data_IF_613866057434
#
_entry.id   IF_613866057434
#
_cell.length_a   1.000
_cell.length_b   1.000
_cell.length_c   1.000
_cell.angle_alpha   90.00
_cell.angle_beta   90.00
_cell.angle_gamma   90.00
#
_symmetry.space_group_name_H-M   'P 1'
#
loop_
_entity.id
_entity.type
_entity.pdbx_description
1 polymer ?
#
# COMPACT_ATOMS: atom_id res chain seq x y z
N UNK A 1 -0.23 7.10 -21.65
CA UNK A 1 1.90 6.16 -20.76
C UNK A 1 1.71 4.78 -21.65
N UNK A 2 2.94 5.05 -22.34
CA UNK A 2 3.07 3.85 -22.78
C UNK A 2 2.51 2.38 -22.30
N UNK A 3 2.64 1.00 -22.61
CA UNK A 3 2.29 -0.13 -22.56
C UNK A 3 3.74 -0.64 -21.55
N UNK A 4 4.27 0.25 -22.26
CA UNK A 4 5.79 -0.45 -21.78
C UNK A 4 6.29 0.27 -19.85
N UNK A 5 5.98 0.86 -20.21
CA UNK A 5 6.30 1.90 -19.08
C UNK A 5 4.93 1.58 -17.81
N UNK A 6 3.85 1.01 -18.26
CA UNK A 6 2.77 0.54 -17.52
C UNK A 6 3.62 -0.80 -16.72
N UNK A 7 3.58 -2.03 -17.50
CA UNK A 7 4.46 -2.97 -17.53
C UNK A 7 5.95 -2.80 -16.18
N UNK A 8 6.65 -2.16 -16.24
CA UNK A 8 7.72 -1.72 -15.68
C UNK A 8 7.72 -1.09 -14.15
N UNK A 9 6.60 -0.29 -13.78
CA UNK A 9 6.12 0.09 -12.95
C UNK A 9 5.42 -0.90 -11.91
N UNK A 10 4.51 -1.59 -12.85
CA UNK A 10 3.63 -2.55 -11.92
C UNK A 10 4.84 -4.27 -11.56
N UNK A 11 5.80 -4.95 -12.43
CA UNK A 11 6.67 -5.61 -11.84
C UNK A 11 7.48 -4.82 -10.77
N UNK A 12 7.93 -3.53 -10.79
CA UNK A 12 8.72 -2.98 -9.78
C UNK A 12 8.03 -3.08 -8.63
N UNK A 13 6.84 -2.87 -8.63
CA UNK A 13 6.18 -2.80 -7.36
C UNK A 13 6.00 -4.14 -6.49
N UNK A 14 5.33 -4.94 -7.80
CA UNK A 14 5.62 -6.87 -7.27
C UNK A 14 6.86 -7.46 -6.90
N UNK A 15 8.12 -6.46 -7.53
CA UNK A 15 9.20 -7.25 -7.20
C UNK A 15 9.59 -6.59 -5.21
N UNK A 16 9.02 -5.21 -5.15
CA UNK A 16 9.36 -4.28 -3.72
C UNK A 16 8.90 -5.21 -2.95
N UNK A 17 7.19 -5.08 -2.84
CA UNK A 17 6.72 -5.71 -1.89
C UNK A 17 6.79 -7.17 -2.01
N UNK A 18 6.99 -8.28 -2.65
CA UNK A 18 7.44 -9.56 -2.25
C UNK A 18 5.69 -10.71 -2.69
N UNK A 19 5.18 -9.77 -3.76
CA UNK A 19 3.86 -10.19 -4.36
C UNK A 19 3.31 -10.38 -5.59
N UNK A 20 3.27 -11.45 -6.18
CA UNK A 20 2.40 -11.32 -7.46
C UNK A 20 0.80 -11.07 -7.43
N UNK A 21 0.58 -10.47 -8.51
CA UNK A 21 -1.15 -10.78 -8.29
C UNK A 21 -1.84 -12.05 -8.77
N UNK A 22 -2.90 -12.43 -8.26
CA UNK A 22 -3.42 -13.45 -8.19
C UNK A 22 -4.96 -13.24 -8.95
N UNK A 23 -5.29 -12.32 -9.21
CA UNK A 23 -6.15 -11.44 -9.77
C UNK A 23 -5.88 -10.17 -10.75
N UNK A 24 -4.72 -10.91 -11.71
CA UNK A 24 -4.12 -9.52 -13.12
C UNK A 24 -5.38 -8.93 -13.84
N UNK A 25 -6.20 -9.56 -14.04
CA UNK A 25 -7.33 -8.76 -14.57
C UNK A 25 -8.30 -7.72 -13.88
N UNK A 26 -7.95 -7.66 -12.67
CA UNK A 26 -8.79 -6.67 -11.63
C UNK A 26 -7.91 -5.61 -11.60
N UNK A 27 -6.76 -5.49 -11.81
CA UNK A 27 -5.77 -4.33 -12.00
C UNK A 27 -5.51 -3.28 -10.39
N UNK A 28 -6.31 -4.16 -9.10
CA UNK A 28 -5.61 -3.56 -8.30
C UNK A 28 -4.54 -3.36 -8.20
N UNK A 29 -3.49 -3.73 -8.15
CA UNK A 29 -2.06 -3.86 -8.17
C UNK A 29 -1.76 -2.01 -8.90
N UNK A 30 -2.35 -2.06 -10.27
CA UNK A 30 -2.19 -0.91 -11.09
C UNK A 30 -3.18 0.53 -10.00
N UNK A 31 -4.28 0.16 -10.29
CA UNK A 31 -4.82 1.02 -9.03
C UNK A 31 -4.26 1.89 -8.30
N UNK A 32 -3.77 1.21 -7.02
CA UNK A 32 -2.75 1.34 -6.10
C UNK A 32 -1.63 2.45 -6.86
N UNK A 33 -1.24 2.26 -7.62
CA UNK A 33 -0.19 3.24 -8.35
C UNK A 33 -0.20 4.72 -8.55
N UNK A 34 -1.58 4.57 -8.80
CA UNK A 34 -2.31 5.93 -9.64
C UNK A 34 -2.60 6.77 -8.42
N UNK A 35 -1.80 7.95 -8.60
CA UNK A 35 -1.89 9.81 -8.31
C UNK A 35 -3.30 10.01 -8.43
N UNK A 36 -3.87 10.79 -7.63
CA UNK A 36 -5.28 11.64 -7.83
C UNK A 36 -4.47 12.81 -8.90
N UNK A 37 -5.32 12.73 -9.81
CA UNK A 37 -5.36 13.33 -11.24
C UNK A 37 -3.79 13.19 -12.54
N UNK A 38 -3.68 11.48 -12.25
CA UNK A 38 -3.15 10.74 -12.98
C UNK A 38 -3.29 10.65 -14.50
N UNK A 39 -4.63 11.48 -14.72
CA UNK A 39 -5.21 11.40 -16.13
C UNK A 39 -6.00 9.93 -16.03
N UNK A 40 -5.63 8.92 -15.15
CA UNK A 40 -6.93 7.63 -15.15
C UNK A 40 -8.05 7.96 -14.84
N UNK A 41 -9.28 8.05 -15.27
CA UNK A 41 -10.76 8.07 -14.22
C UNK A 41 -11.34 6.46 -14.50
N UNK A 42 -10.58 5.50 -15.34
CA UNK A 42 -11.36 4.15 -14.89
C UNK A 42 -10.26 2.89 -15.02
N UNK A 43 -10.40 2.17 -14.13
CA UNK A 43 -9.11 1.15 -14.34
C UNK A 43 -10.11 -0.06 -14.05
N UNK A 44 -10.36 -1.38 -14.89
CA UNK A 44 -10.76 -2.74 -14.11
C UNK A 44 -12.07 -2.39 -14.03
N UNK A 45 -12.94 -1.40 -14.63
CA UNK A 45 -14.39 -1.26 -14.49
C UNK A 45 -15.10 -0.07 -13.18
N UNK A 46 -13.51 0.32 -12.86
CA UNK A 46 -14.00 1.07 -11.32
C UNK A 46 -13.65 2.53 -11.58
N UNK A 47 -14.38 3.25 -10.71
CA UNK A 47 -14.03 4.75 -11.08
C UNK A 47 -13.09 5.29 -10.44
N UNK A 48 -12.00 5.81 -10.94
CA UNK A 48 -10.29 6.05 -9.98
C UNK A 48 -10.48 7.58 -10.16
N UNK A 49 -11.24 8.44 -9.98
CA UNK A 49 -10.91 10.02 -10.06
C UNK A 49 -9.96 10.16 -8.96
N UNK A 50 -10.30 9.21 -7.66
CA UNK A 50 -9.39 9.81 -6.53
C UNK A 50 -7.80 9.36 -6.62
N UNK A 51 -7.39 8.35 -7.49
CA UNK A 51 -6.26 7.65 -7.74
C UNK A 51 -7.10 6.72 -6.72
N UNK A 52 -5.17 6.43 -6.04
CA UNK A 52 -5.35 5.00 -4.94
C UNK A 52 -5.75 5.65 -3.51
N UNK A 53 -6.39 6.69 -3.47
CA UNK A 53 -6.96 6.67 -2.17
C UNK A 53 -8.35 5.69 -1.21
N UNK A 54 -9.06 5.36 -2.53
CA UNK A 54 -9.96 4.52 -2.66
C UNK A 54 -9.69 2.82 -1.32
N UNK A 55 -8.38 2.39 -2.46
CA UNK A 55 -7.71 1.11 -1.88
C UNK A 55 -6.76 1.60 -0.20
N UNK A 56 -6.44 3.09 -0.30
CA UNK A 56 -5.61 3.68 0.37
C UNK A 56 -6.45 3.40 2.17
N UNK A 57 -7.91 3.95 1.71
CA UNK A 57 -8.43 3.36 3.24
C UNK A 57 -8.84 1.96 3.19
N UNK A 58 -9.20 1.06 2.47
CA UNK A 58 -9.20 -0.28 2.62
C UNK A 58 -7.95 -0.95 3.07
N UNK A 59 -6.43 -0.69 2.91
CA UNK A 59 -5.52 -1.01 3.09
C UNK A 59 -5.10 -0.23 4.79
N UNK A 60 -5.52 0.41 5.26
CA UNK A 60 -5.00 1.01 6.32
C UNK A 60 -5.90 0.23 7.45
N UNK A 61 -7.42 -0.04 7.23
CA UNK A 61 -8.00 -0.91 8.03
C UNK A 61 -7.15 -2.28 7.59
N UNK A 62 -6.95 -3.00 6.77
CA UNK A 62 -6.48 -4.27 6.41
C UNK A 62 -5.37 -3.91 7.72
N UNK A 63 -4.20 -3.24 7.36
CA UNK A 63 -3.07 -3.37 8.08
C UNK A 63 -3.29 -2.79 9.90
N UNK A 64 -4.38 -2.00 9.87
CA UNK A 64 -4.57 -1.97 11.66
C UNK A 64 -4.81 -3.56 12.02
N UNK A 65 -6.18 -3.95 11.07
CA UNK A 65 -6.35 -5.49 11.73
C UNK A 65 -5.48 -6.38 12.22
N UNK A 66 -3.98 -6.39 11.08
CA UNK A 66 -3.59 -7.06 10.74
C UNK A 66 -2.48 -7.26 12.13
N UNK A 67 -2.41 -6.22 13.21
CA UNK A 67 -1.88 -5.62 14.56
C UNK A 67 -2.76 -5.77 15.44
N UNK A 68 -4.17 -5.51 15.40
CA UNK A 68 -4.73 -6.24 16.14
C UNK A 68 -4.76 -7.66 17.30
N UNK A 69 -4.79 -8.60 15.93
CA UNK A 69 -5.11 -9.74 16.65
C UNK A 69 -4.28 -9.94 17.33
N UNK A 70 -2.76 -9.95 17.06
CA UNK A 70 -1.44 -10.40 17.42
C UNK A 70 -1.37 -9.33 18.70
N UNK A 71 -1.90 -8.40 19.06
CA UNK A 71 -1.94 -7.58 20.04
C UNK A 71 -2.89 -8.02 21.07
N UNK A 72 -4.09 -8.05 20.76
CA UNK A 72 -5.16 -8.33 22.03
C UNK A 72 -4.49 -9.92 22.62
N UNK A 73 -4.49 -10.67 21.30
CA UNK A 73 -3.78 -12.21 22.45
C UNK A 73 -2.60 -12.12 23.36
N UNK A 74 -1.86 -10.64 23.32
CA UNK A 74 -0.97 -10.78 24.06
C UNK A 74 -1.24 -10.15 25.99
N UNK A 75 -2.50 -9.70 26.05
CA UNK A 75 -3.06 -9.02 27.45
C UNK A 75 -2.63 -7.82 27.09
N UNK A 76 -1.83 -6.88 26.16
CA UNK A 76 -1.22 -5.99 26.26
C UNK A 76 -2.26 -4.66 26.85
N UNK A 77 -1.56 -3.56 26.97
CA UNK A 77 -2.36 -2.42 27.56
C UNK A 77 -3.13 -1.80 26.06
N UNK A 78 -4.43 -1.01 26.29
CA UNK A 78 -4.36 0.34 25.52
C UNK A 78 -3.38 1.40 24.81
N UNK A 79 -2.29 1.75 25.87
CA UNK A 79 -1.32 2.52 25.72
C UNK A 79 0.09 1.86 24.59
N UNK A 80 0.15 0.35 25.07
CA UNK A 80 1.39 -0.59 23.95
C UNK A 80 0.47 -0.23 22.49
N UNK A 81 -1.13 -0.11 22.39
CA UNK A 81 -1.87 -0.33 21.24
C UNK A 81 -1.49 0.76 20.47
N UNK A 82 -1.95 1.77 21.28
CA UNK A 82 -1.52 3.50 20.31
C UNK A 82 0.00 3.49 20.09
N UNK A 83 1.02 3.13 20.90
CA UNK A 83 2.32 3.09 20.73
C UNK A 83 3.01 2.22 19.23
N UNK A 84 2.45 0.98 19.67
CA UNK A 84 2.35 0.18 18.54
C UNK A 84 2.06 0.43 17.02
N UNK A 85 0.56 0.90 16.89
CA UNK A 85 -0.29 1.34 15.42
C UNK A 85 0.44 2.81 15.12
N UNK A 86 1.05 3.53 16.06
CA UNK A 86 1.87 4.62 15.37
C UNK A 86 3.07 4.84 15.03
N UNK A 87 4.02 3.70 16.07
CA UNK A 87 5.00 3.20 15.42
C UNK A 87 4.81 2.70 14.11
N UNK A 88 4.26 2.06 13.85
CA UNK A 88 4.36 0.95 12.09
C UNK A 88 3.13 1.84 11.30
N UNK A 89 2.13 2.53 11.70
CA UNK A 89 1.09 3.21 10.82
C UNK A 89 0.97 4.20 10.73
N UNK A 90 1.62 5.09 11.10
CA UNK A 90 1.87 6.60 11.19
C UNK A 90 2.05 7.07 9.82
N UNK A 91 1.45 8.17 9.43
CA UNK A 91 1.69 8.15 7.85
C UNK A 91 3.07 8.43 7.52
N UNK A 92 4.16 9.09 8.94
CA UNK A 92 5.44 9.61 8.78
C UNK A 92 6.46 8.31 8.57
N UNK A 93 5.99 7.06 9.06
CA UNK A 93 6.32 6.25 9.26
C UNK A 93 6.57 5.26 7.56
N UNK A 94 4.96 5.56 7.38
CA UNK A 94 4.72 5.14 5.92
C UNK A 94 5.26 5.73 4.89
N UNK A 95 5.59 6.57 5.07
CA UNK A 95 6.01 7.52 3.77
C UNK A 95 7.62 7.27 4.01
N UNK A 96 8.20 7.30 5.14
CA UNK A 96 9.76 6.78 4.90
C UNK A 96 9.44 5.51 4.45
N UNK A 97 8.67 4.41 4.47
CA UNK A 97 8.73 3.13 4.25
C UNK A 97 8.90 3.02 2.49
N UNK A 98 8.23 3.83 2.23
CA UNK A 98 7.43 3.92 0.59
C UNK A 98 8.92 4.55 -0.20
N UNK A 99 9.85 5.75 0.85
CA UNK A 99 10.82 6.31 -0.11
C UNK A 99 11.85 5.13 0.08
N UNK A 100 12.00 4.72 1.30
CA UNK A 100 13.20 3.55 1.67
C UNK A 100 13.06 2.45 0.69
N UNK A 101 12.20 1.51 0.77
CA UNK A 101 11.71 0.76 -0.62
C UNK A 101 12.07 1.06 -1.96
N UNK A 102 11.54 2.48 -1.95
CA UNK A 102 11.89 2.86 -3.60
C UNK A 102 10.65 2.62 -3.99
N UNK A 103 8.98 2.46 -3.16
CA UNK A 103 8.02 2.51 -3.83
C UNK A 103 7.61 3.95 -4.25
N UNK A 104 8.07 4.63 -4.00
CA UNK A 104 7.62 6.04 -5.40
C UNK A 104 7.93 6.41 -6.31
N UNK A 105 8.40 5.11 -6.74
CA UNK A 105 9.07 5.40 -8.12
C UNK A 105 8.29 4.81 -8.98
N UNK A 106 7.09 3.96 -8.51
CA UNK A 106 6.51 2.98 -9.23
C UNK A 106 5.08 3.72 -9.29
N UNK A 107 5.01 5.36 -8.53
CA UNK A 107 3.65 6.07 -8.64
C UNK A 107 3.54 6.41 -10.08
N UNK A 108 2.15 6.47 -10.50
CA UNK A 108 2.12 6.85 -11.60
C UNK A 108 1.10 8.35 -11.37
N UNK A 109 2.28 9.74 -12.03
CA UNK A 109 1.67 11.14 -11.83
C UNK A 109 1.49 11.36 -13.37
N UNK A 110 1.03 12.71 -13.77
CA UNK A 110 0.57 13.20 -14.79
C UNK A 110 2.15 13.82 -15.15
N UNK A 111 2.55 13.45 -16.69
CA UNK A 111 3.81 14.08 -17.08
C UNK A 111 4.01 15.47 -16.88
N UNK A 112 2.60 16.58 -17.31
CA UNK A 112 2.52 17.54 -17.40
C UNK A 112 2.61 18.45 -16.22
N UNK A 113 2.22 17.67 -14.99
CA UNK A 113 2.19 18.12 -13.66
C UNK A 113 2.62 17.26 -12.94
N UNK A 114 4.17 17.06 -12.96
CA UNK A 114 5.12 16.62 -11.91
C UNK A 114 4.95 16.61 -10.77
N UNK A 115 3.94 15.82 -9.77
CA UNK A 115 4.00 16.16 -8.12
C UNK A 115 4.79 15.12 -7.56
N UNK A 116 6.25 16.24 -6.72
CA UNK A 116 6.66 15.78 -6.09
C UNK A 116 6.30 14.39 -4.97
N UNK A 117 6.65 13.26 -4.50
CA UNK A 117 5.76 12.58 -3.58
C UNK A 117 5.73 13.30 -2.38
N UNK A 118 4.89 13.83 -1.82
CA UNK A 118 4.25 14.47 -0.19
C UNK A 118 4.10 13.66 0.20
N UNK A 119 4.51 13.95 2.10
CA UNK A 119 4.53 12.29 2.98
C UNK A 119 3.32 11.66 3.08
N UNK A 120 2.75 12.72 2.75
CA UNK A 120 0.80 12.10 2.48
C UNK A 120 0.93 10.91 0.97
N UNK A 121 1.62 11.64 0.14
CA UNK A 121 1.20 10.50 -0.75
C UNK A 121 1.94 9.34 -1.14
N UNK A 122 3.53 9.52 -0.48
CA UNK A 122 4.11 8.41 0.28
C UNK A 122 3.48 7.69 1.01
N UNK A 123 2.77 7.59 2.01
CA UNK A 123 2.14 7.35 2.87
C UNK A 123 0.90 6.31 2.34
N UNK A 124 -0.21 6.88 1.55
CA UNK A 124 -1.24 6.39 1.23
C UNK A 124 -0.99 5.56 -0.39
N UNK A 125 0.37 5.81 -0.85
CA UNK A 125 0.93 4.74 -1.96
C UNK A 125 0.98 3.11 -0.91
N UNK A 126 1.43 3.51 0.40
CA UNK A 126 1.91 1.84 0.85
C UNK A 126 0.13 1.67 1.43
N UNK A 127 -0.11 1.91 2.03
CA UNK A 127 -2.01 1.88 2.39
C UNK A 127 -2.60 1.03 1.07
N UNK A 128 -2.05 1.91 -0.39
CA UNK A 128 -3.16 1.72 -1.27
C UNK A 128 -2.14 0.29 -1.97
N UNK A 129 -1.02 0.23 -1.93
CA UNK A 129 -0.90 -1.29 -2.35
C UNK A 129 -1.33 -2.30 -1.44
N UNK A 130 -1.63 -2.54 -0.20
CA UNK A 130 -1.84 -2.88 1.01
C UNK A 130 -3.46 -3.35 0.77
N UNK A 131 -4.41 -2.74 0.21
CA UNK A 131 -5.45 -2.67 0.15
C UNK A 131 -5.85 -3.25 -1.12
N UNK A 132 -4.66 -2.95 -2.41
CA UNK A 132 -4.67 -4.25 -3.64
C UNK A 132 -4.77 -5.65 -3.23
N UNK A 133 -3.38 -5.58 -2.05
CA UNK A 133 -2.60 -7.23 -2.04
C UNK A 133 -4.42 -7.78 -1.06
N UNK A 134 -4.71 -6.96 -0.18
CA UNK A 134 -6.28 -7.15 0.28
C UNK A 134 -7.17 -7.86 -0.87
N UNK A 135 -7.59 -6.87 -1.62
CA UNK A 135 -9.05 -7.58 -2.55
C UNK A 135 -8.19 -8.55 -3.35
N UNK A 136 -7.00 -8.39 -4.28
CA UNK A 136 -6.62 -9.86 -4.89
C UNK A 136 -6.33 -10.72 -4.33
N UNK A 137 -6.40 -11.00 -2.68
CA UNK A 137 -5.24 -12.55 -2.47
C UNK A 137 -7.42 -12.61 -1.79
N UNK A 138 -8.25 -12.14 -1.79
CA UNK A 138 -9.81 -12.64 -1.36
C UNK A 138 -9.55 -12.58 0.34
N UNK A 139 -9.47 -11.52 0.62
CA UNK A 139 -9.35 -10.87 2.34
C UNK A 139 -8.23 -11.84 2.76
N UNK A 140 -7.35 -11.95 2.19
CA UNK A 140 -6.57 -12.77 2.81
C UNK A 140 -5.43 -12.18 4.03
N UNK A 141 -5.72 -12.49 5.18
CA UNK A 141 -4.81 -11.66 6.12
C UNK A 141 -3.58 -12.61 5.95
N UNK A 142 -3.24 -13.29 5.87
CA UNK A 142 -1.51 -14.01 5.73
C UNK A 142 -0.72 -13.46 4.53
N UNK A 143 -1.19 -12.69 3.59
CA UNK A 143 -0.90 -12.21 2.48
C UNK A 143 -0.57 -10.84 2.72
N UNK A 144 -1.66 -9.67 3.47
CA UNK A 144 -1.17 -8.54 4.13
C UNK A 144 -0.10 -8.65 4.93
N UNK A 145 -0.33 -9.70 6.13
CA UNK A 145 1.02 -9.54 7.39
C UNK A 145 2.52 -9.84 5.92
N UNK A 146 2.52 -10.83 5.10
CA UNK A 146 3.79 -11.45 4.59
C UNK A 146 3.87 -10.06 4.04
N UNK A 147 3.21 -9.21 3.19
CA UNK A 147 3.67 -7.78 2.81
C UNK A 147 3.93 -6.53 3.62
N UNK A 148 3.26 -6.85 4.13
CA UNK A 148 4.05 -6.04 5.41
C UNK A 148 5.04 -6.06 6.23
N UNK A 149 5.88 -7.42 6.49
CA UNK A 149 7.29 -8.17 7.15
C UNK A 149 8.01 -7.60 6.04
N UNK A 150 7.72 -7.94 4.70
CA UNK A 150 8.21 -7.39 3.27
C UNK A 150 8.51 -6.01 3.26
N UNK A 151 7.98 -5.19 3.62
CA UNK A 151 8.01 -3.82 3.87
C UNK A 151 9.35 -3.42 4.96
N UNK A 152 9.15 -3.91 5.42
CA UNK A 152 9.61 -3.62 7.19
C UNK A 152 8.19 -3.29 8.01
N UNK A 153 7.45 -3.26 8.35
CA UNK A 153 6.62 -3.24 8.88
C UNK A 153 5.82 -4.21 9.73
N UNK A 154 6.82 -5.26 9.61
CA UNK A 154 6.89 -6.56 10.38
C UNK A 154 6.47 -6.26 12.20
N UNK A 155 6.26 -7.13 12.86
CA UNK A 155 5.18 -7.08 14.04
C UNK A 155 6.74 -7.59 15.01
N UNK A 156 7.68 -8.13 14.18
CA UNK A 156 9.08 -8.84 15.35
C UNK A 156 9.70 -7.44 15.52
N UNK A 157 9.56 -6.62 16.11
CA UNK A 157 10.58 -5.55 16.12
C UNK A 157 11.09 -5.99 17.68
N UNK A 158 11.01 -7.41 18.25
CA UNK A 158 11.91 -7.70 19.40
C UNK A 158 12.71 -8.55 19.17
N UNK A 159 13.99 -8.22 19.05
CA UNK A 159 14.47 -8.93 19.35
C UNK A 159 16.21 -8.01 19.84
#
# INVERSE_FOLDING_TARGET
MSTAMYKLKLERAEVIIGYHPRKPAEFYLWEALQVAGSGQNLIGGRRVYDGNKRLAIVGDAAMASAIAGPWYEQDDTLGAWDTKRQRLLSNANLARVAHETGLVGCMVVNPRNPVQASAKLAANLVEAVIGAVWLDSDESMSAVRQVMETLGLGLNGMV
#
